data_IF_821361802149
#
_entry.id   IF_821361802149
#
_cell.length_a   1.000
_cell.length_b   1.000
_cell.length_c   1.000
_cell.angle_alpha   90.00
_cell.angle_beta   90.00
_cell.angle_gamma   90.00
#
_symmetry.space_group_name_H-M   'P 1'
#
loop_
_entity.id
_entity.type
_entity.pdbx_description
1 polymer ?
#
# COMPACT_ATOMS: atom_id res chain seq x y z
N UNK A 1 5.74 -6.62 18.09
CA UNK A 1 4.41 -7.02 16.63
C UNK A 1 4.46 -8.17 16.41
N UNK A 2 3.00 -9.40 16.53
CA UNK A 2 3.59 -10.14 15.89
C UNK A 2 4.07 -10.14 14.13
N UNK A 3 3.51 -9.69 13.50
CA UNK A 3 3.29 -9.14 12.11
C UNK A 3 5.18 -8.76 11.52
N UNK A 4 6.02 -8.10 12.78
CA UNK A 4 6.91 -7.76 12.38
C UNK A 4 7.86 -8.82 12.92
N UNK A 5 7.72 -9.91 14.20
CA UNK A 5 8.63 -10.78 14.19
C UNK A 5 8.33 -11.96 13.12
N UNK A 6 7.18 -12.08 12.13
CA UNK A 6 7.06 -12.79 11.10
C UNK A 6 8.17 -12.01 9.81
N UNK A 7 8.06 -11.14 9.43
CA UNK A 7 8.75 -10.00 8.69
C UNK A 7 10.22 -10.29 8.43
N UNK A 8 10.93 -10.74 10.11
CA UNK A 8 11.94 -10.38 10.77
C UNK A 8 12.37 -12.02 9.57
N UNK A 9 11.57 -13.30 9.08
CA UNK A 9 12.04 -14.61 8.99
C UNK A 9 11.72 -14.64 7.62
N UNK A 10 11.42 -13.50 6.92
CA UNK A 10 11.66 -13.82 5.26
C UNK A 10 12.31 -13.47 4.88
N UNK A 11 12.92 -13.25 3.71
CA UNK A 11 13.96 -12.87 2.60
C UNK A 11 14.00 -11.10 2.21
N UNK A 12 14.94 -11.02 2.13
CA UNK A 12 14.87 -9.01 1.83
C UNK A 12 13.90 -8.99 -0.01
N UNK A 13 13.33 -7.90 0.46
CA UNK A 13 12.47 -7.63 -0.94
C UNK A 13 11.62 -8.72 -0.93
N UNK A 14 10.96 -9.60 -0.40
CA UNK A 14 9.94 -10.74 -0.62
C UNK A 14 8.67 -10.71 -0.51
N UNK A 15 7.90 -10.22 0.11
CA UNK A 15 7.18 -9.80 0.64
C UNK A 15 6.30 -8.30 0.29
N UNK A 16 5.08 -9.01 -0.08
CA UNK A 16 4.03 -7.94 -0.40
C UNK A 16 2.85 -7.62 0.47
N UNK A 17 2.91 -6.17 0.79
CA UNK A 17 2.27 -5.65 1.93
C UNK A 17 0.56 -5.38 1.75
N UNK A 18 0.08 -5.59 1.83
CA UNK A 18 -1.29 -5.19 1.02
C UNK A 18 -2.57 -4.59 2.43
N UNK A 19 -2.86 -3.50 2.49
CA UNK A 19 -3.24 -2.32 3.43
C UNK A 19 -4.61 -1.43 2.53
N UNK A 20 -5.76 -1.18 2.56
CA UNK A 20 -6.55 -0.23 1.67
C UNK A 20 -6.63 0.85 3.05
N UNK A 21 -5.72 0.90 4.00
CA UNK A 21 -5.76 1.94 4.86
C UNK A 21 -7.18 1.97 5.77
N UNK A 22 -7.71 3.07 6.61
CA UNK A 22 -8.65 3.03 7.87
C UNK A 22 -9.77 2.73 7.00
N UNK A 23 -10.38 3.64 5.97
CA UNK A 23 -11.58 3.96 5.13
C UNK A 23 -11.78 2.63 4.26
N UNK A 24 -10.77 2.53 3.50
CA UNK A 24 -10.92 1.59 2.48
C UNK A 24 -11.67 -0.11 2.53
N UNK A 25 -13.04 -0.47 1.88
CA UNK A 25 -13.53 -1.58 2.30
C UNK A 25 -14.10 -1.95 0.63
N UNK A 26 -13.34 -3.58 0.63
CA UNK A 26 -14.02 -4.06 -0.66
C UNK A 26 -15.04 -4.83 -0.71
N UNK A 27 -15.79 -4.92 -1.43
CA UNK A 27 -17.40 -5.90 -1.51
C UNK A 27 -16.53 -7.51 -1.25
N UNK A 28 -17.35 -8.18 -0.96
CA UNK A 28 -17.32 -9.52 -0.66
C UNK A 28 -16.70 -10.15 -1.89
N UNK A 29 -17.38 -10.23 -2.90
CA UNK A 29 -16.67 -10.49 -4.48
C UNK A 29 -15.01 -10.00 -4.42
N UNK A 30 -15.25 -9.02 -4.65
CA UNK A 30 -13.43 -8.14 -4.55
C UNK A 30 -12.54 -9.03 -3.95
N UNK A 31 -12.73 -8.53 -2.54
CA UNK A 31 -12.42 -9.77 -1.46
C UNK A 31 -11.84 -11.33 -2.17
N UNK A 32 -12.80 -12.05 -2.65
CA UNK A 32 -12.76 -13.26 -2.99
C UNK A 32 -11.44 -13.14 -4.07
N UNK A 33 -11.71 -12.28 -5.07
CA UNK A 33 -10.59 -12.60 -6.21
C UNK A 33 -9.17 -11.95 -5.58
N UNK A 34 -9.10 -11.04 -4.63
CA UNK A 34 -7.99 -10.69 -4.05
C UNK A 34 -7.53 -11.46 -3.11
N UNK A 35 -7.98 -12.68 -2.25
CA UNK A 35 -7.89 -13.73 -1.75
C UNK A 35 -7.13 -14.45 -2.71
N UNK A 36 -8.11 -15.24 -3.61
CA UNK A 36 -7.36 -16.18 -4.08
C UNK A 36 -6.52 -16.08 -5.50
N UNK A 37 -6.48 -14.62 -5.65
CA UNK A 37 -4.90 -13.87 -6.86
C UNK A 37 -3.35 -13.98 -5.85
N UNK A 38 -3.79 -13.57 -4.93
CA UNK A 38 -2.78 -13.68 -3.63
C UNK A 38 -2.10 -14.67 -3.55
N UNK A 39 -3.24 -16.16 -3.12
CA UNK A 39 -2.43 -17.56 -3.24
C UNK A 39 -2.06 -18.27 -4.58
N UNK A 40 -2.83 -17.50 -5.86
CA UNK A 40 -2.19 -17.96 -7.31
C UNK A 40 -1.14 -17.35 -7.28
N UNK A 41 -0.46 -16.03 -6.97
CA UNK A 41 0.57 -15.39 -6.94
C UNK A 41 1.87 -16.10 -6.51
N UNK A 42 2.07 -16.98 -5.60
CA UNK A 42 2.84 -17.71 -4.86
C UNK A 42 3.99 -16.86 -4.17
N UNK A 43 3.35 -15.66 -3.92
CA UNK A 43 4.47 -14.73 -3.61
C UNK A 43 4.17 -14.48 -2.00
N UNK A 44 4.89 -14.09 -1.55
CA UNK A 44 4.41 -14.03 0.27
C UNK A 44 3.98 -12.69 0.45
N UNK A 45 3.00 -12.75 1.51
CA UNK A 45 2.30 -11.67 1.57
C UNK A 45 1.75 -11.26 3.04
N UNK A 46 1.89 -9.60 3.64
CA UNK A 46 0.81 -9.54 4.68
C UNK A 46 -0.27 -8.61 4.32
N UNK A 47 -1.50 -9.40 4.72
CA UNK A 47 -2.50 -8.59 4.44
C UNK A 47 -3.24 -8.29 5.57
N UNK A 48 -3.78 -6.63 5.92
CA UNK A 48 -4.53 -6.18 6.54
C UNK A 48 -5.84 -5.89 6.07
N UNK A 49 -6.67 -7.10 6.47
CA UNK A 49 -8.30 -7.46 6.21
C UNK A 49 -9.01 -6.46 6.79
N UNK A 50 -10.21 -5.91 6.34
CA UNK A 50 -10.73 -5.00 6.52
C UNK A 50 -12.36 -5.87 6.41
N UNK A 51 -13.55 -5.88 7.37
CA UNK A 51 -14.91 -6.07 7.09
C UNK A 51 -15.28 -5.57 5.70
N UNK A 52 -15.59 -6.57 4.62
CA UNK A 52 -16.13 -6.16 3.58
C UNK A 52 -17.69 -5.48 3.44
N UNK A 53 -18.00 -4.25 2.48
CA UNK A 53 -18.60 -3.01 2.41
C UNK A 53 -19.11 -3.29 0.99
N UNK A 54 -20.83 -2.75 0.85
CA UNK A 54 -20.87 -2.51 -0.48
C UNK A 54 -20.58 -0.46 -0.71
N UNK A 55 -19.97 -0.49 0.10
CA UNK A 55 -19.29 1.26 0.02
C UNK A 55 -17.95 1.27 0.26
N UNK A 56 -17.30 1.66 -0.89
CA UNK A 56 -15.77 1.73 -1.20
C UNK A 56 -14.85 2.39 0.21
N UNK A 57 -15.51 3.53 0.75
CA UNK A 57 -15.41 4.02 2.30
C UNK A 57 -16.27 3.72 3.46
N UNK A 58 -17.23 2.18 3.29
CA UNK A 58 -17.58 1.89 4.51
C UNK A 58 -17.17 1.90 5.60
N UNK A 59 -15.72 1.22 5.40
CA UNK A 59 -14.98 1.28 6.48
C UNK A 59 -15.31 2.00 7.81
N UNK A 60 -15.44 3.32 7.68
CA UNK A 60 -15.63 4.48 8.77
C UNK A 60 -16.77 4.51 9.24
N UNK A 61 -18.04 3.40 8.93
CA UNK A 61 -18.98 3.41 9.09
C UNK A 61 -19.28 2.13 10.14
N UNK A 62 -18.65 1.20 9.68
CA UNK A 62 -18.51 -0.05 10.75
C UNK A 62 -17.37 0.63 12.09
N UNK A 63 -17.47 1.02 12.64
CA UNK A 63 -16.22 1.50 13.55
C UNK A 63 -16.25 0.28 14.84
N UNK A 64 -15.21 -0.28 15.02
CA UNK A 64 -14.93 -1.13 15.98
C UNK A 64 -15.57 -2.40 15.95
N UNK A 65 -15.79 -3.02 14.69
CA UNK A 65 -16.02 -4.80 14.93
C UNK A 65 -14.99 -5.59 14.86
N UNK A 66 -14.49 -6.55 15.41
CA UNK A 66 -13.48 -7.73 15.40
C UNK A 66 -13.80 -8.43 14.19
N UNK A 67 -13.07 -8.70 13.62
CA UNK A 67 -13.00 -8.81 11.95
C UNK A 67 -13.12 -10.27 12.31
N UNK A 68 -13.81 -10.96 12.01
CA UNK A 68 -14.35 -12.35 12.17
C UNK A 68 -13.32 -12.86 10.65
N UNK A 69 -12.24 -13.32 10.22
CA UNK A 69 -11.64 -13.53 8.74
C UNK A 69 -12.23 -14.58 8.52
N UNK A 70 -12.68 -15.91 9.63
CA UNK A 70 -13.40 -16.78 8.57
C UNK A 70 -14.70 -16.32 7.78
N UNK A 71 -15.41 -15.13 7.77
CA UNK A 71 -16.59 -14.89 7.97
C UNK A 71 -16.10 -13.93 6.28
N UNK A 72 -14.86 -13.62 6.03
CA UNK A 72 -14.75 -12.84 4.93
C UNK A 72 -13.69 -13.37 4.34
N UNK A 73 -13.15 -14.41 5.04
CA UNK A 73 -12.10 -15.12 3.78
C UNK A 73 -12.43 -16.34 2.72
N UNK A 74 -11.96 -16.57 1.99
CA UNK A 74 -12.68 -17.80 1.38
C UNK A 74 -12.20 -18.85 2.36
N UNK A 75 -13.03 -20.11 2.25
CA UNK A 75 -13.01 -21.09 3.01
C UNK A 75 -11.90 -22.16 2.67
N UNK A 76 -11.04 -22.38 4.17
CA UNK A 76 -9.65 -22.80 3.92
C UNK A 76 -8.54 -21.97 3.49
N UNK A 77 -8.52 -20.77 3.33
CA UNK A 77 -7.46 -19.87 2.31
C UNK A 77 -6.61 -19.79 3.17
N UNK A 78 -6.98 -19.23 4.82
CA UNK A 78 -6.03 -19.23 5.93
C UNK A 78 -4.71 -20.45 6.25
N UNK A 79 -5.37 -21.73 5.80
CA UNK A 79 -4.64 -23.52 6.03
C UNK A 79 -3.51 -23.48 4.81
N UNK A 80 -4.28 -22.82 3.52
CA UNK A 80 -3.99 -23.30 2.13
C UNK A 80 -2.45 -22.03 2.08
N UNK A 81 -2.44 -21.04 2.76
CA UNK A 81 -1.58 -20.02 2.83
C UNK A 81 -1.10 -19.55 3.88
N UNK A 82 -0.70 -20.40 5.04
CA UNK A 82 -0.48 -20.55 6.21
C UNK A 82 1.18 -20.13 6.13
N UNK A 83 2.03 -20.62 4.87
CA UNK A 83 3.51 -20.86 4.94
C UNK A 83 4.09 -19.94 4.10
N UNK A 84 2.78 -19.51 3.47
CA UNK A 84 2.88 -18.19 1.93
C UNK A 84 2.73 -16.50 2.65
N UNK A 85 1.40 -16.73 3.47
CA UNK A 85 1.13 -15.05 4.24
C UNK A 85 0.61 -14.86 5.74
N UNK A 86 0.76 -13.84 5.79
CA UNK A 86 -0.05 -13.56 7.34
C UNK A 86 -1.34 -12.84 6.59
N UNK A 87 -2.04 -12.95 7.40
CA UNK A 87 -3.28 -11.69 7.80
C UNK A 87 -3.79 -11.60 8.95
N UNK A 88 -3.86 -9.95 8.95
CA UNK A 88 -4.45 -9.36 10.06
C UNK A 88 -5.84 -8.58 9.87
N UNK A 89 -6.67 -8.70 11.14
CA UNK A 89 -7.44 -8.09 11.31
C UNK A 89 -7.46 -6.48 11.44
N UNK A 90 -8.14 -5.63 10.76
CA UNK A 90 -8.56 -4.05 11.08
C UNK A 90 -7.19 -3.01 11.29
N UNK A 91 -6.37 -3.07 11.83
CA UNK A 91 -4.87 -2.52 11.92
C UNK A 91 -3.49 -2.89 11.57
N UNK A 92 -2.64 -2.82 11.08
CA UNK A 92 -1.13 -2.98 11.53
C UNK A 92 -0.44 -1.32 11.26
N UNK A 93 1.05 -1.85 12.03
CA UNK A 93 2.14 -1.02 11.92
C UNK A 93 2.31 -0.43 10.59
N UNK A 94 1.94 0.20 10.13
CA UNK A 94 2.32 0.68 8.28
C UNK A 94 3.57 1.25 8.21
N UNK A 95 3.96 1.89 8.86
CA UNK A 95 5.00 2.45 8.49
C UNK A 95 6.46 1.62 8.90
N UNK A 96 6.12 0.88 10.41
CA UNK A 96 7.13 -0.06 10.18
C UNK A 96 7.44 -0.81 9.39
N UNK A 97 5.99 -1.60 9.25
CA UNK A 97 5.88 -2.48 8.16
C UNK A 97 6.49 -2.22 6.78
N UNK A 98 6.60 -1.04 6.24
CA UNK A 98 6.85 -0.67 5.12
C UNK A 98 8.23 -0.21 5.42
N UNK A 99 8.85 0.40 6.37
CA UNK A 99 10.29 0.32 6.31
C UNK A 99 11.48 -1.03 6.57
N UNK A 100 10.51 -2.02 6.87
CA UNK A 100 11.24 -3.74 7.22
C UNK A 100 12.03 -3.99 5.90
N UNK A 101 13.18 -4.75 5.27
CA UNK A 101 13.62 -4.94 4.67
C UNK A 101 13.15 -6.09 3.76
N UNK A 102 12.02 -6.97 4.39
CA UNK A 102 11.49 -8.16 3.99
C UNK A 102 10.47 -7.68 2.82
N UNK A 103 9.94 -6.21 2.83
CA UNK A 103 8.72 -5.61 1.90
C UNK A 103 9.05 -5.05 0.85
N UNK A 104 8.79 -5.91 -0.27
CA UNK A 104 9.20 -5.71 -1.54
C UNK A 104 8.42 -4.87 -2.28
N UNK A 105 7.15 -4.75 -2.14
CA UNK A 105 5.99 -3.96 -2.95
C UNK A 105 4.52 -3.67 -1.80
N UNK A 106 4.22 -2.67 -1.83
CA UNK A 106 2.71 -2.41 -1.74
C UNK A 106 1.58 -1.88 -2.28
N UNK A 107 0.98 -3.04 -1.94
CA UNK A 107 -0.95 -2.92 -2.54
C UNK A 107 -1.57 -2.35 -1.87
N UNK A 108 -2.08 -0.52 -2.36
CA UNK A 108 -2.40 0.41 -1.31
C UNK A 108 -3.78 0.87 -2.12
N UNK A 109 -4.44 1.81 -1.84
CA UNK A 109 -5.74 2.32 -2.29
C UNK A 109 -5.10 3.54 -2.19
N UNK A 110 -4.06 3.93 -2.24
CA UNK A 110 -3.44 5.37 -3.16
C UNK A 110 -3.71 6.87 -2.41
N UNK A 111 -4.04 6.71 -1.25
CA UNK A 111 -4.14 7.60 -0.10
C UNK A 111 -2.79 8.64 -0.20
N UNK A 112 -2.86 9.77 -0.18
CA UNK A 112 -1.30 10.33 -0.22
C UNK A 112 -0.44 9.89 1.15
N UNK A 113 -0.90 10.13 1.98
CA UNK A 113 -0.13 9.62 3.33
C UNK A 113 0.42 8.38 3.35
N UNK A 114 -0.68 7.61 2.71
CA UNK A 114 0.65 6.13 2.43
C UNK A 114 1.14 6.15 1.51
N UNK A 115 1.13 6.78 0.50
CA UNK A 115 2.46 7.34 -0.89
C UNK A 115 3.36 7.69 -0.26
N UNK A 116 3.20 8.80 0.62
CA UNK A 116 4.37 9.16 1.13
C UNK A 116 5.41 8.46 2.21
N UNK A 117 5.15 7.74 3.17
CA UNK A 117 5.35 6.34 3.76
C UNK A 117 5.90 5.56 2.58
N UNK A 118 5.10 5.21 1.37
CA UNK A 118 5.87 4.02 0.91
C UNK A 118 7.42 4.78 -0.04
N UNK A 119 7.28 6.18 -0.66
CA UNK A 119 7.90 6.99 -1.35
C UNK A 119 9.43 6.47 -0.45
N UNK A 120 8.90 7.33 0.88
CA UNK A 120 10.35 7.19 2.19
C UNK A 120 11.13 6.16 2.41
N UNK A 121 10.19 4.88 1.97
CA UNK A 121 11.05 3.68 2.33
C UNK A 121 11.70 3.22 0.85
N UNK A 122 11.16 3.88 -0.14
CA UNK A 122 11.37 3.06 -1.23
C UNK A 122 10.80 2.11 -1.84
N UNK A 123 9.58 1.58 -1.50
CA UNK A 123 9.02 0.81 -1.93
C UNK A 123 7.57 0.97 -3.00
N UNK A 124 7.60 0.01 -3.95
CA UNK A 124 6.89 -0.17 -5.21
C UNK A 124 5.60 -0.52 -5.17
N UNK A 125 4.57 0.34 -6.07
CA UNK A 125 3.22 -0.15 -5.37
C UNK A 125 2.48 -0.69 -6.37
N UNK A 126 1.24 -1.44 -6.15
CA UNK A 126 -0.02 -1.90 -6.74
C UNK A 126 -0.88 -0.93 -6.25
N UNK A 127 -1.47 0.21 -7.09
CA UNK A 127 -2.28 1.41 -7.65
C UNK A 127 -3.70 0.89 -7.49
N UNK A 128 -4.42 0.40 -6.37
CA UNK A 128 -5.89 0.21 -6.06
C UNK A 128 -6.65 1.48 -5.57
N UNK A 129 -6.71 2.79 -6.58
CA UNK A 129 -7.71 3.55 -5.53
C UNK A 129 -9.31 3.11 -5.38
N UNK A 130 -9.56 3.32 -4.86
CA UNK A 130 -11.16 3.09 -4.33
C UNK A 130 -12.30 4.44 -4.28
N UNK A 131 -11.63 5.88 -3.33
CA UNK A 131 -11.99 6.81 -2.85
C UNK A 131 -11.43 8.47 -3.03
N UNK A 132 -12.18 8.93 -2.99
CA UNK A 132 -11.46 11.00 -3.05
C UNK A 132 -11.00 10.92 -4.35
N UNK A 133 -9.77 11.43 -3.86
CA UNK A 133 -8.53 11.83 -5.26
C UNK A 133 -7.59 10.41 -5.75
N UNK A 134 -7.85 9.10 -4.87
CA UNK A 134 -6.51 8.30 -5.28
C UNK A 134 -6.88 7.90 -6.30
N UNK A 135 -8.03 7.75 -7.51
CA UNK A 135 -7.32 7.77 -8.86
C UNK A 135 -6.72 8.68 -9.71
N UNK A 136 -6.75 9.83 -8.90
CA UNK A 136 -5.73 10.77 -9.91
C UNK A 136 -4.43 10.52 -9.36
N UNK A 137 -3.71 10.13 -7.95
CA UNK A 137 -2.90 9.72 -7.40
C UNK A 137 -2.42 8.57 -8.04
N UNK A 138 -3.22 7.47 -7.97
CA UNK A 138 -2.91 6.18 -9.05
C UNK A 138 -2.28 6.36 -10.16
N UNK A 139 -3.24 7.47 -11.15
CA UNK A 139 -2.42 7.59 -13.04
C UNK A 139 -0.98 8.29 -12.57
N UNK A 140 -0.68 9.02 -11.54
CA UNK A 140 0.57 9.50 -11.35
C UNK A 140 1.44 8.84 -11.20
N UNK A 141 1.56 7.76 -10.13
CA UNK A 141 2.36 7.03 -9.38
C UNK A 141 2.33 5.87 -10.81
N UNK A 142 1.34 5.59 -11.27
CA UNK A 142 1.62 4.52 -12.70
C UNK A 142 2.43 5.17 -13.94
N UNK A 143 1.71 6.20 -14.63
CA UNK A 143 1.81 6.82 -16.03
C UNK A 143 3.09 7.79 -15.83
N UNK A 144 2.83 8.37 -14.77
CA UNK A 144 3.55 9.47 -14.37
C UNK A 144 5.43 9.62 -14.06
N UNK A 145 5.54 8.61 -12.78
CA UNK A 145 6.77 8.60 -12.28
C UNK A 145 6.55 7.24 -12.26
N UNK A 146 5.82 6.08 -12.67
CA UNK A 146 6.08 4.79 -13.50
C UNK A 146 6.92 4.12 -11.76
N UNK A 147 6.77 4.42 -10.60
CA UNK A 147 6.77 3.68 -9.45
C UNK A 147 5.45 2.91 -9.11
N UNK A 148 4.63 2.52 -10.10
CA UNK A 148 3.59 1.25 -9.60
C UNK A 148 2.81 1.04 -11.03
N UNK A 149 2.40 -0.30 -10.68
CA UNK A 149 1.48 -0.85 -11.82
C UNK A 149 0.07 -0.75 -11.32
N UNK A 150 -1.29 -0.30 -12.23
CA UNK A 150 -2.38 -0.38 -11.86
C UNK A 150 -3.21 -2.19 -12.29
N UNK A 151 -3.66 -2.65 -11.85
CA UNK A 151 -4.61 -3.78 -12.47
C UNK A 151 -5.52 -3.18 -12.83
N UNK A 152 -5.86 -3.95 -13.99
CA UNK A 152 -7.10 -3.86 -14.70
C UNK A 152 -8.36 -4.46 -14.17
N UNK A 153 -9.22 -3.88 -14.64
CA UNK A 153 -10.46 -3.96 -14.18
C UNK A 153 -11.68 -4.23 -15.37
N UNK A 154 -12.27 -4.94 -15.13
CA UNK A 154 -13.25 -5.46 -16.15
C UNK A 154 -14.60 -4.75 -15.91
N UNK A 155 -15.58 -4.92 -16.87
CA UNK A 155 -17.05 -4.59 -17.58
C UNK A 155 -17.66 -4.57 -15.47
N UNK A 156 -17.74 -5.08 -14.79
CA UNK A 156 -18.22 -5.05 -13.67
C UNK A 156 -17.56 -4.35 -12.66
N UNK A 157 -16.38 -3.46 -12.48
CA UNK A 157 -15.85 -3.10 -11.87
C UNK A 157 -14.55 -4.07 -10.95
N UNK A 158 -14.73 -5.07 -11.31
CA UNK A 158 -13.49 -6.24 -10.46
C UNK A 158 -12.58 -5.83 -11.34
N UNK A 159 -11.52 -6.30 -9.84
CA UNK A 159 -10.09 -7.43 -10.88
C UNK A 159 -10.36 -8.81 -10.27
N UNK A 160 -10.07 -9.18 -11.41
CA UNK A 160 -10.40 -10.71 -11.45
C UNK A 160 -8.56 -11.13 -10.75
N UNK A 161 -8.93 -12.36 -9.78
CA UNK A 161 -7.87 -12.76 -9.49
C UNK A 161 -6.43 -13.46 -10.67
N UNK A 162 -6.94 -13.63 -11.66
CA UNK A 162 -5.75 -14.00 -12.24
C UNK A 162 -5.15 -12.68 -12.78
N UNK A 163 -5.71 -11.64 -12.91
CA UNK A 163 -5.08 -10.04 -12.99
C UNK A 163 -4.45 -9.56 -11.40
N UNK A 164 -5.18 -10.15 -10.48
CA UNK A 164 -4.59 -9.86 -9.04
C UNK A 164 -2.89 -10.73 -8.97
N UNK A 165 -3.10 -11.82 -9.46
CA UNK A 165 -1.61 -12.53 -9.45
C UNK A 165 -0.90 -11.99 -10.65
N UNK A 166 -1.62 -11.58 -11.68
CA UNK A 166 0.06 -11.09 -12.47
C UNK A 166 0.31 -9.38 -11.99
N UNK A 167 -0.36 -9.04 -11.59
CA UNK A 167 0.04 -7.31 -11.30
C UNK A 167 1.08 -7.81 -9.90
N UNK A 168 0.89 -8.82 -9.09
CA UNK A 168 1.75 -9.31 -8.02
C UNK A 168 2.75 -9.50 -8.62
N UNK A 169 2.91 -10.38 -9.65
CA UNK A 169 4.43 -10.81 -10.38
C UNK A 169 4.67 -10.04 -10.84
N UNK A 170 4.43 -8.86 -11.62
CA UNK A 170 4.86 -7.57 -12.41
C UNK A 170 5.85 -7.09 -11.22
N UNK A 171 4.85 -6.46 -10.43
CA UNK A 171 5.29 -5.69 -9.30
C UNK A 171 6.63 -6.87 -8.35
N UNK A 172 6.91 -7.56 -8.14
CA UNK A 172 7.96 -8.66 -7.32
C UNK A 172 8.87 -9.74 -8.16
N UNK A 173 8.05 -9.52 -9.13
CA UNK A 173 9.85 -10.38 -9.58
C UNK A 173 9.44 -10.01 -11.29
N UNK A 174 11.11 -10.11 -12.27
CA UNK A 174 12.01 -9.98 -13.52
C UNK A 174 11.93 -8.65 -13.63
N UNK A 175 12.03 -8.34 -15.02
CA UNK A 175 12.49 -6.67 -15.04
C UNK A 175 12.14 -5.85 -14.96
N UNK A 176 10.77 -5.57 -14.64
CA UNK A 176 9.72 -4.57 -14.87
C UNK A 176 9.75 -4.58 -13.08
N UNK A 177 10.16 -5.38 -12.64
CA UNK A 177 10.33 -5.06 -11.20
C UNK A 177 11.51 -4.48 -11.15
N UNK A 178 12.45 -4.80 -11.59
CA UNK A 178 13.88 -4.02 -11.22
C UNK A 178 13.64 -2.29 -11.50
N UNK A 179 12.64 -1.87 -13.03
CA UNK A 179 12.39 -0.81 -13.52
C UNK A 179 11.89 0.13 -12.52
N UNK A 180 10.38 -0.18 -12.06
CA UNK A 180 9.78 -0.10 -10.99
C UNK A 180 10.69 0.30 -9.41
N UNK A 181 11.29 -0.56 -9.30
CA UNK A 181 12.36 -0.47 -8.07
C UNK A 181 13.25 0.52 -8.09
N UNK A 182 13.98 1.18 -9.04
CA UNK A 182 15.18 1.77 -9.27
C UNK A 182 14.36 2.94 -9.24
N UNK A 183 13.45 3.51 -10.19
CA UNK A 183 12.03 4.40 -10.30
C UNK A 183 11.35 4.71 -8.89
N UNK A 184 11.26 4.14 -7.83
CA UNK A 184 11.18 4.20 -6.57
C UNK A 184 12.23 4.72 -5.41
N UNK A 185 13.26 4.22 -6.11
CA UNK A 185 14.72 4.35 -4.93
C UNK A 185 15.09 5.68 -5.88
N UNK A 186 15.02 6.49 -6.75
CA UNK A 186 15.41 7.84 -7.18
C UNK A 186 14.79 8.63 -6.67
N UNK A 187 12.64 8.34 -6.52
CA UNK A 187 11.73 9.34 -5.89
C UNK A 187 12.01 8.68 -4.43
N UNK A 188 12.75 8.26 -3.48
CA UNK A 188 13.26 8.16 -2.39
C UNK A 188 14.60 8.88 -1.69
N UNK A 189 15.35 8.88 -3.01
CA UNK A 189 16.57 10.01 -2.73
C UNK A 189 15.77 11.56 -3.04
N UNK A 190 14.91 11.43 -3.92
CA UNK A 190 14.78 12.91 -3.73
C UNK A 190 13.90 13.60 -2.98
N UNK A 191 12.66 12.44 -1.77
CA UNK A 191 12.26 12.94 -0.79
C UNK A 191 13.09 13.12 0.69
N UNK A 192 14.04 12.53 0.29
CA UNK A 192 14.93 12.54 1.50
C UNK A 192 16.34 13.69 1.35
N UNK A 193 16.51 14.31 -0.22
CA UNK A 193 17.00 15.62 -0.40
C UNK A 193 15.98 16.35 -0.23
N UNK A 194 15.17 16.72 -0.63
CA UNK A 194 13.87 17.68 0.08
C UNK A 194 13.81 18.03 1.23
N UNK A 195 13.98 16.96 2.39
CA UNK A 195 13.80 17.23 3.96
C UNK A 195 14.91 17.21 4.61
N UNK A 196 16.07 17.08 3.86
CA UNK A 196 17.93 17.75 4.46
C UNK A 196 17.82 19.06 4.88
N UNK A 197 19.11 19.52 5.72
CA UNK A 197 18.78 20.73 5.94
C UNK A 197 19.16 21.90 5.02
N UNK A 198 19.52 22.39 4.27
CA UNK A 198 19.19 22.93 2.82
C UNK A 198 18.51 22.28 2.10
N UNK A 199 17.56 21.09 2.08
CA UNK A 199 16.43 21.16 1.42
C UNK A 199 15.60 21.99 1.09
N UNK A 200 14.81 21.34 -0.59
CA UNK A 200 13.88 22.85 -0.42
C UNK A 200 12.58 22.72 0.15
N UNK A 201 12.08 21.51 0.66
CA UNK A 201 11.01 21.62 1.92
C UNK A 201 11.28 22.32 3.06
N UNK A 202 12.12 21.99 3.57
CA UNK A 202 12.66 22.32 4.67
C UNK A 202 12.72 24.25 4.94
N UNK A 203 13.79 24.55 3.33
CA UNK A 203 13.59 25.79 3.02
C UNK A 203 12.60 26.62 3.03
N UNK A 204 11.76 26.08 2.11
CA UNK A 204 9.88 26.29 2.46
C UNK A 204 9.45 27.14 3.39
N UNK A 205 9.59 25.73 3.94
CA UNK A 205 8.67 25.77 5.53
C UNK A 205 9.30 26.80 6.80
N UNK A 206 10.71 26.72 6.45
CA UNK A 206 11.11 27.81 7.34
C UNK A 206 11.32 30.01 6.63
N UNK A 207 11.11 29.79 5.59
CA UNK A 207 10.96 30.77 5.09
C UNK A 207 9.56 31.08 5.33
N UNK A 208 8.74 30.72 5.19
CA UNK A 208 6.93 30.61 5.93
C UNK A 208 7.01 31.36 7.26
N UNK A 209 7.96 30.42 8.31
CA UNK A 209 8.24 30.54 9.59
C UNK A 209 8.74 31.96 9.70
N UNK A 210 9.76 32.08 8.68
CA UNK A 210 10.50 33.15 9.00
C UNK A 210 9.18 34.92 8.40
N UNK A 211 8.61 34.63 7.76
CA UNK A 211 7.50 35.45 7.13
C UNK A 211 6.67 35.83 8.63
N UNK A 212 5.97 34.63 9.12
CA UNK A 212 4.91 34.79 10.09
C UNK A 212 5.96 35.46 11.70
N UNK A 213 7.01 35.27 11.64
CA UNK A 213 7.50 36.44 13.14
C UNK A 213 7.52 37.85 12.65
N UNK A 214 7.83 38.06 11.24
CA UNK A 214 7.94 39.63 11.63
C UNK A 214 6.89 40.14 11.13
N UNK A 215 5.58 39.28 10.38
CA UNK A 215 4.45 40.08 10.88
C UNK A 215 4.12 40.13 12.20
N UNK A 216 4.18 39.68 13.47
CA UNK A 216 4.18 39.24 14.83
C UNK A 216 4.89 40.66 15.42
N UNK A 217 5.51 41.22 14.54
CA UNK A 217 6.63 42.30 15.48
C UNK A 217 6.40 43.75 14.78
N UNK A 218 5.37 43.24 13.62
CA UNK A 218 4.83 44.71 13.19
C UNK A 218 3.48 45.24 13.41
N UNK A 219 3.11 44.18 14.44
CA UNK A 219 1.77 44.42 15.19
C UNK A 219 2.35 44.82 16.79
#
# INVERSE_FOLDING_TARGET
>A
MECLTWLDKQQPCSVLYVSFGSGGALSQEQTDELAIGLELSNHKFLWVVRAPSSSACGAYLSAQNDVDLSQVLPSGFLERTKEQGMVIPSWAPQIEILSHISVGGFLSHCGWSSILESAMHGVPLITWPLFAEQRMNAFVLSEGLKVGVRPRVNENGIVERIEVSKVIKCLMEGEECEKLRNNMKELKEAATNALQEDGSSRKTVSQLAHKWKNLVHEN
#
